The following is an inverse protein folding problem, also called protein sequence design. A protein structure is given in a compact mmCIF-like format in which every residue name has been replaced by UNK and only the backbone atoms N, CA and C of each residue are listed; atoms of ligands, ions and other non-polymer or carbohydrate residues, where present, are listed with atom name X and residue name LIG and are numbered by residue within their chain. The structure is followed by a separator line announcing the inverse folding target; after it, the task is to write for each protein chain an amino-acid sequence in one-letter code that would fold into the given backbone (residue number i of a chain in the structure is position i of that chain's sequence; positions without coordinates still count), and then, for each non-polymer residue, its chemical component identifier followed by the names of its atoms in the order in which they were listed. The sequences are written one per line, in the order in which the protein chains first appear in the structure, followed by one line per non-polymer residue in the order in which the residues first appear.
data_IF_733293182471
#
_entry.id   IF_733293182471
#
_cell.length_a   1.000
_cell.length_b   1.000
_cell.length_c   1.000
_cell.angle_alpha   90.00
_cell.angle_beta   90.00
_cell.angle_gamma   90.00
#
_symmetry.space_group_name_H-M   'P 1'
#
loop_
_entity.id
_entity.type
_entity.pdbx_description
1 polymer ?
#
# COMPACT_ATOMS: atom_id res chain seq x y z
N UNK A 1 6.48 -4.07 -15.68
CA UNK A 1 7.09 -3.72 -14.68
C UNK A 1 6.50 -2.76 -13.40
N UNK A 2 6.84 -3.82 -12.13
CA UNK A 2 6.39 -2.80 -11.33
C UNK A 2 6.78 -1.95 -10.75
N UNK A 3 6.48 -0.70 -10.08
CA UNK A 3 6.90 0.58 -9.49
C UNK A 3 7.37 0.32 -8.28
N UNK A 4 8.57 0.74 -8.17
CA UNK A 4 8.88 0.47 -6.37
C UNK A 4 7.87 1.78 -5.73
N UNK A 5 6.83 1.24 -5.18
CA UNK A 5 6.35 2.26 -4.18
C UNK A 5 5.93 1.51 -2.85
N UNK A 6 5.43 2.30 -1.83
CA UNK A 6 5.08 1.93 -0.64
C UNK A 6 3.84 0.67 -0.73
N UNK A 7 3.36 1.17 -1.51
CA UNK A 7 1.89 0.45 -1.75
C UNK A 7 2.36 -0.97 -2.15
N UNK A 8 3.20 -0.91 -3.23
CA UNK A 8 3.97 -2.63 -3.52
C UNK A 8 4.54 -3.20 -3.09
N UNK A 9 5.33 -2.75 -2.06
CA UNK A 9 6.07 -3.20 -0.76
C UNK A 9 5.33 -3.73 0.08
N UNK A 10 3.81 -2.36 0.18
CA UNK A 10 2.70 -3.01 1.27
C UNK A 10 1.99 -4.65 1.10
N UNK A 11 1.80 -4.65 -0.63
CA UNK A 11 1.18 -5.61 -1.11
C UNK A 11 2.14 -6.89 -1.16
N UNK A 12 3.55 -6.91 -1.83
CA UNK A 12 4.64 -8.10 -1.88
C UNK A 12 4.42 -8.81 -0.08
N UNK A 13 4.83 -7.69 0.79
CA UNK A 13 4.52 -8.27 2.02
C UNK A 13 3.76 -9.26 2.51
N UNK A 14 2.59 -8.61 2.33
CA UNK A 14 1.23 -9.54 2.81
C UNK A 14 1.31 -10.89 1.75
N UNK A 15 1.38 -10.77 0.35
CA UNK A 15 1.62 -12.31 -0.44
C UNK A 15 2.90 -12.69 0.26
N UNK A 16 3.93 -12.28 0.82
CA UNK A 16 5.15 -13.33 1.52
C UNK A 16 4.34 -13.95 2.50
N UNK A 17 3.79 -13.32 3.55
CA UNK A 17 3.46 -13.50 4.52
C UNK A 17 2.60 -14.39 4.55
N UNK A 18 1.60 -14.07 3.77
CA UNK A 18 0.56 -15.55 3.54
C UNK A 18 0.75 -16.75 2.24
N UNK A 19 2.30 -16.79 1.75
CA UNK A 19 2.07 -17.62 0.91
C UNK A 19 1.59 -17.65 -0.27
N UNK A 20 0.97 -16.38 -0.47
CA UNK A 20 0.17 -16.12 -2.02
C UNK A 20 0.99 -15.91 -3.15
N UNK A 21 0.89 -17.15 -4.37
CA UNK A 21 1.55 -16.64 -5.24
C UNK A 21 0.78 -16.02 -6.39
N UNK A 22 -0.27 -15.69 -6.36
CA UNK A 22 -0.83 -14.75 -7.23
C UNK A 22 -1.51 -13.53 -6.92
N UNK A 23 -1.96 -12.74 -7.54
CA UNK A 23 -2.71 -11.41 -7.49
C UNK A 23 -4.15 -11.38 -7.55
N UNK A 24 -4.65 -12.91 -7.70
CA UNK A 24 -6.10 -13.55 -7.22
C UNK A 24 -6.30 -14.02 -5.95
N UNK A 25 -5.26 -14.48 -5.55
CA UNK A 25 -5.01 -15.11 -4.45
C UNK A 25 -5.09 -13.93 -2.81
N UNK A 26 -4.26 -12.93 -3.55
CA UNK A 26 -3.94 -11.73 -2.85
C UNK A 26 -5.46 -11.07 -2.63
N UNK A 27 -6.11 -10.69 -3.87
CA UNK A 27 -7.28 -9.88 -4.05
C UNK A 27 -8.73 -10.33 -2.86
N UNK A 28 -8.34 -11.74 -3.22
CA UNK A 28 -9.36 -12.51 -1.95
C UNK A 28 -9.29 -12.65 -1.10
N UNK A 29 -7.83 -12.51 -0.33
CA UNK A 29 -7.14 -12.70 0.83
C UNK A 29 -7.75 -11.15 1.58
N UNK A 30 -7.60 -10.13 0.85
CA UNK A 30 -7.83 -8.89 0.93
C UNK A 30 -9.55 -8.33 1.00
N UNK A 31 -10.24 -9.38 0.19
CA UNK A 31 -11.85 -9.28 -0.14
C UNK A 31 -12.10 -8.12 -0.73
N UNK A 32 -11.21 -7.88 -2.36
CA UNK A 32 -11.62 -6.90 -3.29
C UNK A 32 -11.36 -7.54 -4.54
N UNK A 33 -11.96 -6.71 -5.68
CA UNK A 33 -11.44 -7.50 -6.85
C UNK A 33 -9.68 -6.92 -7.54
N UNK A 34 -9.68 -8.26 -8.17
CA UNK A 34 -8.43 -8.34 -8.73
C UNK A 34 -8.03 -7.08 -9.22
N UNK A 35 -8.54 -6.54 -10.22
CA UNK A 35 -8.55 -5.20 -11.16
C UNK A 35 -8.65 -3.95 -10.22
N UNK A 36 -8.94 -3.89 -8.58
CA UNK A 36 -8.66 -2.92 -7.86
C UNK A 36 -7.29 -2.91 -7.14
N UNK A 37 -6.40 -4.50 -6.89
CA UNK A 37 -5.10 -4.40 -6.62
C UNK A 37 -3.98 -4.53 -7.82
N UNK A 38 -4.71 -4.70 -9.08
CA UNK A 38 -4.10 -4.30 -10.12
C UNK A 38 -3.96 -2.63 -10.80
N UNK A 39 -4.94 -2.25 -9.92
CA UNK A 39 -4.93 -0.38 -10.17
C UNK A 39 -3.72 0.61 -9.07
N UNK A 40 -3.57 -0.30 -7.71
CA UNK A 40 -2.86 0.14 -7.07
C UNK A 40 -1.23 -0.06 -7.22
N UNK A 41 -1.58 -1.27 -7.59
CA UNK A 41 0.00 -1.70 -8.34
C UNK A 41 0.98 -1.42 -9.46
N UNK A 42 -0.31 -0.18 -10.18
CA UNK A 42 0.08 0.59 -11.32
C UNK A 42 0.05 1.89 -11.03
N UNK A 43 -0.52 2.31 -9.87
CA UNK A 43 -0.12 3.60 -9.17
C UNK A 43 -1.35 4.61 -9.95
N UNK A 44 -2.69 4.04 -10.32
CA UNK A 44 -4.02 4.54 -10.79
C UNK A 44 -4.77 4.84 -10.05
N UNK A 45 -5.02 4.62 -8.80
CA UNK A 45 -5.22 5.26 -8.06
C UNK A 45 -4.42 3.79 -6.76
N UNK A 46 -4.42 4.53 -5.14
CA UNK A 46 -4.21 4.51 -4.17
C UNK A 46 -4.55 3.81 -3.07
N UNK A 47 -4.17 2.74 -2.64
CA UNK A 47 -4.83 1.85 -1.40
C UNK A 47 -6.03 2.68 -0.70
N UNK A 48 -7.02 2.75 -0.45
CA UNK A 48 -7.99 3.29 0.84
C UNK A 48 -7.66 3.04 2.09
N UNK A 49 -7.45 3.85 2.77
CA UNK A 49 -7.46 4.02 4.31
C UNK A 49 -7.47 2.65 5.26
N UNK A 50 -8.82 2.31 4.75
CA UNK A 50 -9.74 1.30 5.47
C UNK A 50 -8.93 -0.20 4.99
N UNK A 51 -8.57 -0.14 3.91
CA UNK A 51 -8.25 -1.53 4.02
C UNK A 51 -6.41 -1.40 3.55
N UNK A 52 -5.58 -0.17 3.90
CA UNK A 52 -4.35 -0.01 4.39
C UNK A 52 -4.45 -0.35 5.59
N UNK A 53 -4.78 -0.24 6.51
CA UNK A 53 -5.11 0.00 8.18
C UNK A 53 -5.04 -1.92 8.43
N UNK A 54 -5.93 -2.46 7.40
CA UNK A 54 -6.37 -4.19 7.43
C UNK A 54 -5.27 -4.45 7.32
N UNK A 55 -4.61 -4.28 5.97
CA UNK A 55 -3.44 -5.01 5.35
C UNK A 55 -2.10 -4.62 6.34
N UNK A 56 -1.85 -3.34 7.21
CA UNK A 56 -0.99 -3.33 8.02
C UNK A 56 -1.21 -3.90 9.86
N UNK A 57 -2.59 -4.50 10.05
CA UNK A 57 -2.68 -5.66 11.09
C UNK A 57 -2.47 -6.55 10.81
N UNK A 58 -2.55 -7.07 9.11
CA UNK A 58 -2.59 -8.66 8.75
C UNK A 58 -1.02 -8.61 8.66
N UNK A 59 -0.39 -8.06 8.29
CA UNK A 59 1.76 -8.30 8.49
C UNK A 59 1.80 -7.87 9.82
N UNK A 60 1.44 -7.34 11.22
CA UNK A 60 2.06 -6.36 11.86
C UNK A 60 3.22 -5.13 11.32
N UNK A 61 2.99 -4.59 10.19
CA UNK A 61 2.90 -3.25 10.29
C UNK A 61 2.80 -1.95 10.87
N UNK A 62 3.93 -1.37 11.17
CA UNK A 62 3.96 -0.14 12.21
C UNK A 62 2.55 1.10 11.74
N UNK A 63 1.37 1.36 12.35
CA UNK A 63 0.39 2.38 11.92
C UNK A 63 1.36 3.66 11.33
N UNK A 64 2.25 4.13 11.95
CA UNK A 64 3.12 5.00 11.57
C UNK A 64 4.23 4.93 10.30
N UNK A 65 4.19 3.67 10.47
CA UNK A 65 4.97 3.44 8.78
C UNK A 65 4.41 3.76 8.09
N UNK A 66 2.86 3.00 8.02
CA UNK A 66 1.77 3.24 6.57
C UNK A 66 1.35 4.31 6.59
N UNK A 67 1.36 4.98 7.28
CA UNK A 67 0.77 6.70 7.29
C UNK A 67 1.57 6.97 6.57
N UNK A 68 3.29 7.03 6.91
CA UNK A 68 4.40 8.17 6.33
C UNK A 68 4.42 7.53 4.80
N UNK A 69 4.56 6.09 4.51
CA UNK A 69 4.32 5.72 3.50
C UNK A 69 3.81 5.22 2.22
N UNK A 70 2.02 5.86 2.60
CA UNK A 70 1.10 6.22 1.87
C UNK A 70 0.67 7.56 1.90
N UNK A 71 1.26 8.52 2.44
CA UNK A 71 0.69 9.79 2.57
C UNK A 71 1.24 10.65 1.45
N UNK A 72 2.65 10.38 1.69
CA UNK A 72 2.91 11.08 0.21
C UNK A 72 2.65 11.07 -1.41
N UNK A 73 1.48 9.78 -1.02
CA UNK A 73 1.27 9.36 -2.53
C UNK A 73 -0.42 9.73 -3.02
N UNK A 74 -0.75 10.19 -1.57
CA UNK A 74 -2.01 10.44 -1.54
C UNK A 74 -2.11 11.87 -1.39
N UNK A 75 -1.32 13.01 -1.16
CA UNK A 75 -1.37 14.09 -1.41
C UNK A 75 -0.96 14.74 -2.58
N UNK A 76 -1.43 15.81 -3.28
CA UNK A 76 -1.24 16.18 -4.66
C UNK A 76 0.03 17.42 -4.49
N UNK A 77 -0.33 17.77 -3.00
CA UNK A 77 0.41 19.16 -2.91
C UNK A 77 2.09 19.13 -2.43
N UNK A 78 3.22 19.72 -3.99
CA UNK A 78 4.58 19.03 -3.83
C UNK A 78 5.08 19.93 -2.15
N UNK A 79 4.54 21.49 -1.85
CA UNK A 79 4.96 21.49 -0.44
C UNK A 79 4.82 20.78 0.68
N UNK A 80 3.70 20.18 0.51
CA UNK A 80 3.07 19.11 2.24
C UNK A 80 3.79 18.06 2.17
N UNK A 81 4.04 17.52 0.40
CA UNK A 81 5.02 16.40 0.07
C UNK A 81 6.27 16.80 0.95
N UNK A 82 6.68 17.79 0.84
CA UNK A 82 8.40 18.53 1.19
C UNK A 82 8.24 18.41 2.45
N UNK A 83 7.31 19.28 3.21
CA UNK A 83 7.06 18.84 5.02
C UNK A 83 7.31 17.55 5.07
N UNK A 84 6.69 16.47 4.71
CA UNK A 84 6.15 15.33 5.48
C UNK A 84 7.69 14.29 4.77
N UNK A 85 8.29 14.51 4.40
CA UNK A 85 9.84 13.82 3.53
C UNK A 85 10.88 14.43 4.71
N UNK A 86 10.76 15.62 4.85
CA UNK A 86 11.92 16.33 6.33
C UNK A 86 11.35 15.96 7.31
N UNK A 87 10.14 15.77 7.72
CA UNK A 87 9.08 15.23 9.06
C UNK A 87 9.62 13.99 9.28
N UNK A 88 10.22 13.17 8.22
CA UNK A 88 9.80 11.15 8.54
C UNK A 88 10.84 11.11 10.45
N UNK A 89 9.88 10.23 10.56
CA UNK A 89 10.51 9.52 11.90
C UNK A 89 11.69 8.69 11.78
#
# INVERSE_FOLDING_TARGET
MERFTYENALLNRTKAKFGLTSEYQLAKKLNVDQSTVRNWRNGRNSIDWKIAFHIASLIHESDQNLVWGLIAHKIKNDRVIKVLEESRP
#
